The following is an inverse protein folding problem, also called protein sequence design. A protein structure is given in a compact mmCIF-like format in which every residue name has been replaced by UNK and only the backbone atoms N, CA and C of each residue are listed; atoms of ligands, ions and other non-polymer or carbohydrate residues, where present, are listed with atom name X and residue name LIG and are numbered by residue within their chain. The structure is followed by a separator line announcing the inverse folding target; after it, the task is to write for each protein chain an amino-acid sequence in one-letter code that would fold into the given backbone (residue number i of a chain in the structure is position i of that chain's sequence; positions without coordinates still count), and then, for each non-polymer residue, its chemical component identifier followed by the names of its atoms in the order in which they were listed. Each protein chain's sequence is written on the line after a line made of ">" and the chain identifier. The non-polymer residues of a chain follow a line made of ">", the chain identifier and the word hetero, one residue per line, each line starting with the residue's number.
data_IF_422459202135
#
_entry.id   IF_422459202135
#
_cell.length_a   1.000
_cell.length_b   1.000
_cell.length_c   1.000
_cell.angle_alpha   90.00
_cell.angle_beta   90.00
_cell.angle_gamma   90.00
#
_symmetry.space_group_name_H-M   'P 1'
#
loop_
_entity.id
_entity.type
_entity.pdbx_description
1 polymer ?
#
# COMPACT_ATOMS: atom_id res chain seq x y z
N UNK A 1 -10.82 -14.69 -11.34
CA UNK A 1 -10.78 -13.47 -10.34
C UNK A 1 -11.13 -12.17 -11.24
N UNK A 2 -11.90 -11.52 -10.75
CA UNK A 2 -12.12 -10.39 -11.61
C UNK A 2 -11.52 -8.86 -10.75
N UNK A 3 -10.49 -7.97 -11.48
CA UNK A 3 -10.17 -7.12 -10.78
C UNK A 3 -11.28 -5.75 -10.74
N UNK A 4 -11.78 -5.41 -9.45
CA UNK A 4 -12.26 -4.00 -9.65
C UNK A 4 -12.11 -3.17 -10.34
N UNK A 5 -12.87 -2.23 -10.75
CA UNK A 5 -12.67 -1.29 -11.88
C UNK A 5 -12.36 -0.17 -11.10
N UNK A 6 -11.57 1.43 -11.38
CA UNK A 6 -10.91 2.25 -10.36
C UNK A 6 -12.18 2.88 -9.38
N UNK A 7 -13.32 2.82 -9.98
CA UNK A 7 -14.53 3.74 -9.36
C UNK A 7 -14.90 2.52 -7.62
N UNK A 8 -15.32 1.49 -8.64
CA UNK A 8 -15.51 -0.13 -7.32
C UNK A 8 -14.88 -0.23 -6.38
N UNK A 9 -12.87 0.22 -6.48
CA UNK A 9 -12.21 -0.23 -5.90
C UNK A 9 -12.55 1.52 -4.74
N UNK A 10 -12.56 2.49 -5.18
CA UNK A 10 -12.28 3.71 -4.87
C UNK A 10 -13.78 3.28 -3.62
N UNK A 11 -15.03 3.32 -4.25
CA UNK A 11 -15.93 3.38 -3.13
C UNK A 11 -15.82 2.20 -2.34
N UNK A 12 -15.12 1.04 -2.29
CA UNK A 12 -14.93 0.27 -1.30
C UNK A 12 -13.46 1.02 -0.53
N UNK A 13 -12.96 1.61 -0.58
CA UNK A 13 -12.28 2.43 0.28
C UNK A 13 -12.82 3.33 0.90
N UNK A 14 -13.62 4.10 0.35
CA UNK A 14 -14.55 4.92 1.29
C UNK A 14 -15.55 4.04 2.60
N UNK A 15 -16.17 3.38 2.09
CA UNK A 15 -16.74 2.42 2.61
C UNK A 15 -16.12 2.19 3.71
N UNK A 16 -14.75 1.61 3.49
CA UNK A 16 -14.47 1.08 4.31
C UNK A 16 -13.31 2.57 5.49
N UNK A 17 -13.31 3.48 5.19
CA UNK A 17 -12.67 4.81 6.24
C UNK A 17 -14.56 5.17 6.97
N UNK A 18 -15.39 4.85 6.36
CA UNK A 18 -16.47 4.82 6.97
C UNK A 18 -16.71 4.08 8.07
N UNK A 19 -16.68 2.55 7.83
CA UNK A 19 -16.58 2.10 9.14
C UNK A 19 -15.73 2.01 9.60
N UNK A 20 -14.63 2.50 9.91
CA UNK A 20 -13.44 2.66 11.03
C UNK A 20 -13.75 3.63 12.01
N UNK A 21 -14.42 4.91 11.15
CA UNK A 21 -15.33 6.37 11.56
C UNK A 21 -16.12 5.86 12.68
N UNK A 22 -17.00 5.08 12.61
CA UNK A 22 -18.08 5.47 13.22
C UNK A 22 -17.91 3.90 14.15
N UNK A 23 -16.56 2.95 14.27
CA UNK A 23 -16.90 2.21 15.09
C UNK A 23 -17.48 0.75 14.49
N UNK A 24 -17.89 1.00 13.30
CA UNK A 24 -18.66 -0.49 12.29
C UNK A 24 -17.95 -1.44 12.07
N UNK A 25 -17.05 -1.45 11.87
CA UNK A 25 -15.88 -2.25 11.62
C UNK A 25 -15.03 -3.59 12.70
N UNK A 26 -16.40 -4.16 13.21
CA UNK A 26 -16.51 -4.99 14.39
C UNK A 26 -15.27 -6.46 13.74
N UNK A 27 -15.22 -6.52 12.39
CA UNK A 27 -14.50 -7.11 12.34
C UNK A 27 -13.58 -7.32 11.51
N UNK A 28 -12.77 -6.09 11.88
CA UNK A 28 -11.72 -5.63 11.24
C UNK A 28 -11.45 -5.59 9.67
N UNK A 29 -12.56 -5.98 9.17
CA UNK A 29 -12.59 -5.98 7.18
C UNK A 29 -12.09 -4.36 6.89
N UNK A 30 -12.25 -3.49 7.58
CA UNK A 30 -12.64 -2.02 6.48
C UNK A 30 -10.83 -1.57 7.16
N UNK A 31 -10.75 -2.24 8.50
CA UNK A 31 -8.78 -1.65 8.64
C UNK A 31 -7.94 -2.24 8.04
N UNK A 32 -8.36 -4.19 7.31
CA UNK A 32 -7.91 -5.15 6.88
C UNK A 32 -7.66 -4.28 5.32
N UNK A 33 -8.87 -3.95 4.07
CA UNK A 33 -8.54 -3.64 3.50
C UNK A 33 -7.97 -2.31 3.24
N UNK A 34 -7.87 -1.31 3.94
CA UNK A 34 -7.39 0.06 3.83
C UNK A 34 -5.52 -0.66 4.05
N UNK A 35 -5.37 -1.67 4.95
CA UNK A 35 -3.59 -1.58 4.95
C UNK A 35 -3.55 -2.21 3.92
N UNK A 36 -4.12 -3.25 3.13
CA UNK A 36 -4.01 -3.79 2.08
C UNK A 36 -4.13 -2.94 0.72
N UNK A 37 -4.41 -2.15 0.76
CA UNK A 37 -4.54 -1.08 -0.17
C UNK A 37 -3.87 0.25 -0.26
N UNK A 38 -3.24 0.71 0.88
CA UNK A 38 -1.84 1.41 0.98
C UNK A 38 -0.71 0.43 0.73
N UNK A 39 -0.40 -0.89 1.29
CA UNK A 39 0.40 -1.93 0.77
C UNK A 39 0.83 -2.23 -0.52
N UNK A 40 -0.57 -2.45 -1.02
CA UNK A 40 -0.26 -2.35 -2.92
C UNK A 40 0.01 -1.58 -3.61
N UNK A 41 -0.59 -0.16 -3.23
CA UNK A 41 -0.02 1.15 -3.65
C UNK A 41 1.69 1.53 -3.42
N UNK A 42 1.81 1.23 -2.46
CA UNK A 42 4.02 1.22 -1.77
C UNK A 42 4.45 0.21 -3.33
N UNK A 43 4.06 -0.88 -3.13
CA UNK A 43 4.45 -2.16 -4.19
C UNK A 43 4.13 -1.69 -5.80
N UNK A 44 3.30 -1.30 -5.82
CA UNK A 44 2.99 -0.75 -7.50
C UNK A 44 4.29 0.35 -7.62
N UNK A 45 4.36 1.33 -6.49
CA UNK A 45 5.52 2.26 -6.75
C UNK A 45 7.01 1.44 -6.67
N UNK A 46 7.09 0.64 -5.96
CA UNK A 46 8.29 -0.12 -6.68
C UNK A 46 8.62 -1.06 -7.16
N UNK A 47 7.42 -1.57 -8.16
CA UNK A 47 7.34 -2.24 -9.40
C UNK A 47 7.53 -1.18 -10.43
N UNK A 48 6.83 0.28 -10.74
CA UNK A 48 6.58 1.34 -11.78
C UNK A 48 8.66 1.50 -11.69
N UNK A 49 9.25 1.52 -10.37
CA UNK A 49 10.62 2.09 -10.44
C UNK A 49 11.66 1.25 -10.73
N UNK A 50 11.53 -0.53 -10.42
CA UNK A 50 12.37 -1.19 -10.81
C UNK A 50 11.54 -1.42 -12.82
N UNK A 51 10.64 -1.67 -12.91
CA UNK A 51 10.62 -1.61 -14.71
C UNK A 51 11.78 -0.21 -14.84
N UNK A 52 11.14 1.17 -14.32
CA UNK A 52 12.27 2.05 -14.94
C UNK A 52 13.67 1.94 -15.07
N UNK A 53 14.24 1.29 -14.06
CA UNK A 53 15.29 1.20 -13.84
C UNK A 53 16.19 0.23 -14.47
N UNK A 54 15.49 -1.01 -15.07
CA UNK A 54 15.65 -2.51 -16.11
C UNK A 54 15.60 -1.78 -17.68
N UNK A 55 14.60 -1.12 -17.78
CA UNK A 55 14.39 -0.91 -19.42
C UNK A 55 15.51 0.20 -19.44
N UNK A 56 15.67 1.49 -19.00
CA UNK A 56 16.65 2.82 -18.81
C UNK A 56 18.38 2.22 -19.00
N UNK A 57 18.48 0.73 -18.62
CA UNK A 57 20.12 0.97 -19.04
C UNK A 57 20.66 1.03 -17.44
N UNK A 58 19.97 0.98 -16.35
CA UNK A 58 20.73 0.88 -14.81
C UNK A 58 21.38 1.94 -14.44
N UNK A 59 21.01 3.39 -14.70
CA UNK A 59 21.63 4.29 -14.52
C UNK A 59 20.87 4.67 -13.12
N UNK A 60 22.24 5.71 -12.62
CA UNK A 60 22.05 6.12 -11.09
C UNK A 60 20.72 6.65 -10.36
N UNK A 61 20.53 7.68 -11.44
CA UNK A 61 18.64 8.29 -10.57
C UNK A 61 18.22 7.18 -10.56
N UNK A 62 17.93 6.59 -11.55
CA UNK A 62 16.56 5.04 -11.72
C UNK A 62 16.92 3.99 -10.54
N UNK A 63 18.46 3.74 -10.08
CA UNK A 63 18.58 3.18 -8.81
C UNK A 63 18.08 3.77 -7.45
N UNK A 64 18.67 4.92 -7.56
CA UNK A 64 18.63 5.76 -6.27
C UNK A 64 16.74 5.86 -6.20
N UNK A 65 16.08 6.37 -7.33
CA UNK A 65 14.91 5.68 -7.35
C UNK A 65 13.85 4.94 -6.40
N UNK A 66 14.99 3.58 -7.57
CA UNK A 66 14.18 2.18 -6.61
C UNK A 66 14.17 2.23 -5.47
N UNK A 67 15.91 2.46 -4.60
CA UNK A 67 15.94 2.15 -3.08
C UNK A 67 15.40 3.12 -2.35
N UNK A 68 14.83 4.49 -3.17
CA UNK A 68 13.87 5.27 -1.98
C UNK A 68 12.59 4.77 -1.95
N UNK A 69 11.97 4.12 -3.43
CA UNK A 69 10.62 3.04 -3.49
C UNK A 69 10.76 1.64 -2.73
N UNK A 70 11.71 1.11 -2.37
CA UNK A 70 12.08 -0.11 -1.46
C UNK A 70 12.23 0.47 0.11
N UNK A 71 12.67 1.25 0.08
CA UNK A 71 12.80 1.79 1.37
C UNK A 71 11.61 2.70 2.58
N UNK A 72 10.71 3.18 1.36
CA UNK A 72 9.87 3.52 1.87
C UNK A 72 8.32 2.40 1.87
N UNK A 73 8.71 1.43 0.69
CA UNK A 73 7.89 0.40 1.59
C UNK A 73 8.16 -0.77 2.72
N UNK A 74 9.36 -0.82 2.60
CA UNK A 74 9.52 -1.62 3.81
C UNK A 74 9.58 -0.56 5.73
N UNK A 75 9.53 0.71 5.48
CA UNK A 75 9.27 1.34 5.98
C UNK A 75 7.59 1.72 6.29
N UNK A 76 6.69 1.73 5.85
CA UNK A 76 5.59 1.60 5.95
C UNK A 76 4.90 0.42 6.59
N UNK A 77 5.76 -0.68 6.46
CA UNK A 77 5.78 -2.15 6.82
C UNK A 77 5.53 -2.60 8.11
N UNK A 78 7.03 -1.46 8.65
CA UNK A 78 7.67 -1.58 9.76
C UNK A 78 6.32 -0.56 10.95
N UNK A 79 6.05 0.45 10.46
CA UNK A 79 5.30 1.46 11.58
C UNK A 79 3.82 0.57 11.42
N UNK A 80 3.67 -0.27 10.40
CA UNK A 80 2.06 -0.99 10.63
C UNK A 80 2.67 -2.47 11.38
N UNK A 81 3.58 -2.60 11.73
CA UNK A 81 3.92 -3.62 12.57
C UNK A 81 3.93 -3.14 14.46
N UNK A 82 4.75 -2.56 14.70
CA UNK A 82 4.78 -1.58 15.59
C UNK A 82 3.06 -0.98 16.31
N UNK A 83 2.61 -0.83 15.33
CA UNK A 83 0.67 -0.68 15.64
C UNK A 83 -0.17 -1.69 15.81
N UNK A 84 0.76 -3.07 15.36
CA UNK A 84 -0.16 -4.52 15.88
C UNK A 84 0.39 -4.66 17.45
N UNK A 85 1.70 -4.51 17.44
CA UNK A 85 2.41 -4.94 18.68
C UNK A 85 2.29 -4.39 19.76
N UNK A 86 1.71 -2.62 19.76
CA UNK A 86 0.43 -1.80 20.58
C UNK A 86 -1.11 -2.64 21.20
N UNK A 87 -1.38 -3.68 20.62
CA UNK A 87 -3.15 -3.60 20.61
C UNK A 87 -2.74 -5.20 21.42
N UNK A 88 -1.53 -5.78 21.80
CA UNK A 88 -1.87 -7.11 22.30
C UNK A 88 -0.93 -6.30 23.89
#
# INVERSE_FOLDING_TARGET
>A
MLKPAKNEMLHALQAAEHLREHNLDKHHIAKALLYFAERNRMLEKVLSSAELYLHFGQGSAEHASLVRAIKSARNAEKHSRAALSAHD
#
